data_IF_749020543221
#
_entry.id   IF_749020543221
#
_cell.length_a   1.000
_cell.length_b   1.000
_cell.length_c   1.000
_cell.angle_alpha   90.00
_cell.angle_beta   90.00
_cell.angle_gamma   90.00
#
_symmetry.space_group_name_H-M   'P 1'
#
loop_
_entity.id
_entity.type
_entity.pdbx_description
1 polymer ?
#
# COMPACT_ATOMS: atom_id res chain seq x y z
N UNK A 1 24.31 35.57 -21.18
CA UNK A 1 24.23 34.87 -20.03
C UNK A 1 24.24 33.16 -20.84
N UNK A 2 25.04 32.56 -20.81
CA UNK A 2 25.19 31.85 -21.76
C UNK A 2 24.28 30.32 -21.58
N UNK A 3 23.22 29.90 -21.91
CA UNK A 3 22.59 28.77 -21.59
C UNK A 3 23.01 27.84 -22.80
N UNK A 4 24.09 26.99 -21.62
CA UNK A 4 24.63 25.79 -22.36
C UNK A 4 23.75 24.72 -21.92
N UNK A 5 23.35 24.41 -23.63
CA UNK A 5 22.66 23.18 -23.15
C UNK A 5 22.85 21.59 -22.67
N UNK A 6 21.99 21.49 -21.99
CA UNK A 6 22.53 20.48 -20.45
C UNK A 6 22.21 19.06 -21.65
N UNK A 7 23.48 18.63 -21.70
CA UNK A 7 22.77 17.23 -22.81
C UNK A 7 22.71 16.28 -21.39
N UNK A 8 21.62 15.99 -20.88
CA UNK A 8 21.22 14.71 -20.38
C UNK A 8 22.00 13.11 -21.09
N UNK A 9 21.91 12.72 -21.90
CA UNK A 9 22.31 11.75 -22.57
C UNK A 9 23.96 11.51 -22.18
N UNK A 10 24.78 13.15 -22.36
CA UNK A 10 25.99 12.30 -22.26
C UNK A 10 26.36 12.38 -20.50
N UNK A 11 25.48 13.27 -20.14
CA UNK A 11 26.01 12.44 -18.20
C UNK A 11 25.76 11.77 -18.06
N UNK A 12 24.54 10.78 -18.49
CA UNK A 12 24.02 9.23 -18.04
C UNK A 12 24.72 8.43 -18.76
N UNK A 13 25.28 8.68 -19.70
CA UNK A 13 26.97 7.74 -20.48
C UNK A 13 27.68 7.79 -19.47
N UNK A 14 28.44 8.66 -19.24
CA UNK A 14 29.55 9.00 -18.24
C UNK A 14 29.04 7.91 -16.77
N UNK A 15 27.78 7.80 -16.55
CA UNK A 15 27.42 7.70 -14.99
C UNK A 15 27.09 5.85 -15.63
N UNK A 16 27.12 5.47 -16.46
CA UNK A 16 27.09 3.60 -16.57
C UNK A 16 27.98 3.05 -16.07
N UNK A 17 27.47 2.20 -14.88
CA UNK A 17 28.46 1.00 -14.13
C UNK A 17 28.94 1.98 -12.62
N UNK A 18 28.32 3.13 -12.81
CA UNK A 18 28.60 3.60 -11.13
C UNK A 18 28.00 4.23 -10.12
N UNK A 19 28.38 4.27 -9.17
CA UNK A 19 27.58 4.36 -7.39
C UNK A 19 26.75 5.58 -7.93
N UNK A 20 25.41 5.55 -8.61
CA UNK A 20 24.70 7.08 -8.75
C UNK A 20 24.51 7.91 -7.60
N UNK A 21 24.71 7.19 -6.03
CA UNK A 21 25.24 7.76 -4.96
C UNK A 21 26.17 8.87 -5.15
N UNK A 22 27.31 8.48 -5.77
CA UNK A 22 28.89 9.29 -5.97
C UNK A 22 28.71 10.12 -6.92
N UNK A 23 27.42 10.57 -7.83
CA UNK A 23 27.60 11.47 -9.08
C UNK A 23 26.84 12.03 -8.72
N UNK A 24 27.11 13.70 -8.83
CA UNK A 24 26.25 15.39 -8.72
C UNK A 24 25.49 15.36 -10.08
N UNK A 25 24.33 15.11 -9.65
CA UNK A 25 22.60 14.89 -10.61
C UNK A 25 23.38 16.24 -10.89
N UNK A 26 22.75 16.86 -12.58
CA UNK A 26 22.06 18.42 -12.78
C UNK A 26 20.94 18.84 -12.40
N UNK A 27 21.17 20.14 -11.93
CA UNK A 27 19.84 20.18 -11.05
C UNK A 27 18.69 20.59 -11.96
N UNK A 28 18.78 20.21 -13.14
CA UNK A 28 17.83 20.40 -14.53
C UNK A 28 16.97 18.97 -14.33
N UNK A 29 17.57 17.98 -13.62
CA UNK A 29 17.00 16.67 -13.34
C UNK A 29 15.76 16.39 -11.77
N UNK A 30 16.07 17.91 -10.95
CA UNK A 30 15.56 17.94 -9.79
C UNK A 30 13.91 18.25 -9.73
N UNK A 31 13.19 18.07 -8.65
CA UNK A 31 12.39 18.44 -8.72
C UNK A 31 12.34 19.46 -7.35
N UNK A 32 11.63 20.73 -7.58
CA UNK A 32 12.13 21.87 -6.79
C UNK A 32 11.43 21.26 -5.01
N UNK A 33 11.79 20.15 -4.34
CA UNK A 33 11.66 19.96 -3.02
C UNK A 33 12.59 19.25 -2.47
N UNK A 34 13.18 19.34 -1.21
CA UNK A 34 13.91 18.80 -0.82
C UNK A 34 13.05 16.70 -0.03
N UNK A 35 13.89 16.18 0.01
CA UNK A 35 13.38 14.95 0.53
C UNK A 35 12.77 14.79 1.98
N UNK A 36 12.53 16.02 2.88
CA UNK A 36 12.48 16.27 3.53
C UNK A 36 10.49 16.25 3.69
N UNK A 37 10.68 17.21 2.85
CA UNK A 37 9.03 17.98 2.09
C UNK A 37 8.41 16.47 1.23
N UNK A 38 9.50 15.68 0.58
CA UNK A 38 8.63 14.71 -0.35
C UNK A 38 8.26 13.54 0.37
N UNK A 39 8.79 13.05 1.65
CA UNK A 39 7.96 12.22 3.24
C UNK A 39 7.08 12.58 3.37
N UNK A 40 7.00 14.29 3.56
CA UNK A 40 5.58 14.35 3.87
C UNK A 40 4.21 14.03 3.45
N UNK A 41 4.26 13.87 2.18
CA UNK A 41 3.79 13.56 0.99
C UNK A 41 3.12 12.12 1.20
N UNK A 42 3.68 11.29 1.86
CA UNK A 42 3.11 10.22 2.19
C UNK A 42 2.07 9.61 3.50
N UNK A 43 1.43 11.33 4.03
CA UNK A 43 0.53 11.73 4.64
C UNK A 43 -0.42 12.41 3.40
N UNK A 44 -0.63 12.27 2.27
CA UNK A 44 -1.70 13.07 1.32
C UNK A 44 -3.08 11.98 1.52
N UNK A 45 -2.97 11.09 2.01
CA UNK A 45 -4.41 10.83 2.12
C UNK A 45 -4.43 9.87 3.81
N UNK A 46 -4.06 11.07 4.80
CA UNK A 46 -4.39 10.85 6.05
C UNK A 46 -5.80 10.64 6.26
N UNK A 47 -6.41 10.95 5.71
CA UNK A 47 -7.58 10.39 6.35
C UNK A 47 -8.07 9.10 5.99
N UNK A 48 -7.69 7.98 5.61
CA UNK A 48 -7.66 6.80 5.52
C UNK A 48 -7.27 6.30 7.30
N UNK A 49 -6.16 6.85 8.28
CA UNK A 49 -6.32 6.85 9.34
C UNK A 49 -6.98 7.29 10.36
N UNK A 50 -7.93 8.52 9.68
CA UNK A 50 -9.28 8.64 10.82
C UNK A 50 -10.23 8.01 10.30
N UNK A 51 -9.95 6.87 9.24
CA UNK A 51 -11.17 6.66 9.34
C UNK A 51 -10.78 5.05 10.19
N UNK A 52 -9.61 5.07 10.13
CA UNK A 52 -9.32 3.23 10.91
C UNK A 52 -9.54 3.75 12.50
N UNK A 53 -9.42 5.04 12.89
CA UNK A 53 -9.18 5.59 14.33
C UNK A 53 -10.80 4.86 14.70
N UNK A 54 -11.82 5.26 13.36
CA UNK A 54 -13.28 5.48 13.67
C UNK A 54 -13.92 3.95 13.99
N UNK A 55 -12.93 3.00 13.29
CA UNK A 55 -13.65 1.82 12.71
C UNK A 55 -13.34 0.65 13.82
N UNK A 56 -14.88 0.20 14.41
CA UNK A 56 -14.46 -0.96 15.80
C UNK A 56 -14.26 -2.28 14.82
N UNK A 57 -14.34 -2.77 13.80
CA UNK A 57 -13.72 -4.03 13.48
C UNK A 57 -12.29 -3.89 12.66
N UNK A 58 -11.77 -5.06 13.68
CA UNK A 58 -10.33 -5.20 13.58
C UNK A 58 -9.70 -5.58 12.04
N UNK A 59 -10.46 -6.10 11.49
CA UNK A 59 -10.53 -6.41 10.17
C UNK A 59 -10.47 -5.32 9.26
N UNK A 60 -11.62 -4.62 8.99
CA UNK A 60 -11.45 -3.16 8.97
C UNK A 60 -10.87 -2.25 8.48
N UNK A 61 -10.42 -2.24 10.03
CA UNK A 61 -9.25 -1.11 10.84
C UNK A 61 -8.03 -1.50 9.79
N UNK A 62 -7.50 -2.94 9.72
CA UNK A 62 -6.24 -3.60 9.16
C UNK A 62 -6.44 -3.47 7.64
N UNK A 63 -7.63 -3.01 6.77
CA UNK A 63 -7.96 -2.91 5.47
C UNK A 63 -7.50 -1.70 5.61
N UNK A 64 -8.46 -0.64 6.13
CA UNK A 64 -7.85 0.82 6.06
C UNK A 64 -6.17 1.27 6.15
N UNK A 65 -5.60 0.59 7.22
CA UNK A 65 -4.06 0.48 7.21
C UNK A 65 -3.42 0.29 6.07
N UNK A 66 -3.52 -1.10 5.27
CA UNK A 66 -2.84 -1.29 4.46
C UNK A 66 -3.47 -0.49 2.97
N UNK A 67 -4.73 0.25 2.87
CA UNK A 67 -4.59 0.91 2.04
C UNK A 67 -3.92 2.61 2.21
N UNK A 68 -4.15 2.81 3.35
CA UNK A 68 -3.08 3.89 3.87
C UNK A 68 -1.34 3.64 3.21
N UNK A 69 -1.00 2.43 3.87
CA UNK A 69 0.06 2.27 3.35
C UNK A 69 0.70 1.98 1.60
N UNK A 70 -0.15 1.34 0.94
CA UNK A 70 0.10 1.58 -0.63
C UNK A 70 -0.25 3.40 -0.69
N UNK A 71 -1.69 3.96 -0.47
CA UNK A 71 -1.54 5.12 -1.01
C UNK A 71 -0.53 6.27 -0.73
N UNK A 72 0.54 6.32 0.49
CA UNK A 72 1.80 6.64 0.77
C UNK A 72 3.00 6.47 -0.41
N UNK A 73 2.83 5.24 -1.08
CA UNK A 73 3.54 4.58 -2.38
C UNK A 73 3.36 6.38 -3.73
N UNK A 74 1.61 6.13 -3.59
CA UNK A 74 0.99 6.64 -4.73
C UNK A 74 2.25 8.26 -5.15
N UNK A 75 2.16 8.85 -3.84
CA UNK A 75 3.32 10.12 -4.43
C UNK A 75 4.53 10.33 -5.12
N UNK A 76 4.84 8.90 -5.45
CA UNK A 76 6.01 8.49 -6.68
C UNK A 76 4.91 8.84 -8.04
N UNK A 77 3.76 8.98 -8.17
CA UNK A 77 3.27 9.00 -9.58
C UNK A 77 2.84 10.03 -10.72
N UNK A 78 4.13 9.82 -11.59
CA UNK A 78 4.22 11.10 -12.93
C UNK A 78 5.38 12.05 -12.59
N UNK A 79 6.45 11.58 -11.31
CA UNK A 79 7.16 12.38 -11.09
C UNK A 79 8.86 12.21 -11.58
N UNK A 80 8.74 12.90 -12.30
CA UNK A 80 10.40 12.53 -12.79
C UNK A 80 11.48 13.12 -12.60
N UNK A 81 11.22 14.21 -11.54
CA UNK A 81 12.44 15.04 -10.97
C UNK A 81 12.80 14.22 -9.58
N UNK A 82 14.46 14.17 -9.63
CA UNK A 82 14.84 13.60 -8.37
C UNK A 82 14.40 14.52 -7.01
N UNK A 83 14.19 14.77 -5.62
CA UNK A 83 13.95 15.71 -4.68
C UNK A 83 15.85 15.97 -4.21
N UNK A 84 15.62 17.41 -3.97
CA UNK A 84 17.00 17.50 -3.43
C UNK A 84 17.39 16.83 -1.85
N UNK A 85 18.74 15.88 -2.09
CA UNK A 85 19.09 15.76 -1.17
C UNK A 85 19.24 16.85 0.03
N UNK A 86 18.68 16.22 1.34
CA UNK A 86 18.85 17.13 2.27
C UNK A 86 20.05 17.33 3.09
N UNK A 87 20.61 18.50 3.95
CA UNK A 87 21.73 18.57 4.66
C UNK A 87 21.67 17.79 5.51
N UNK A 88 22.70 17.06 6.52
CA UNK A 88 22.90 16.69 7.50
C UNK A 88 22.22 17.70 8.32
N UNK A 89 21.41 17.75 9.30
CA UNK A 89 20.33 18.25 10.37
C UNK A 89 19.38 19.62 9.67
N UNK A 90 18.82 19.12 8.35
CA UNK A 90 17.82 19.96 7.75
C UNK A 90 16.87 19.39 8.61
N UNK A 91 16.06 20.18 8.69
CA UNK A 91 14.38 19.94 9.57
C UNK A 91 13.38 20.52 8.64
N UNK A 92 12.19 20.08 8.29
CA UNK A 92 10.90 20.07 7.89
C UNK A 92 9.92 19.73 8.79
N UNK A 93 9.25 20.92 8.92
CA UNK A 93 7.51 20.98 9.96
C UNK A 93 6.38 21.15 8.76
N UNK A 94 5.52 20.98 8.98
CA UNK A 94 4.22 20.87 8.00
C UNK A 94 2.88 20.49 9.58
N UNK A 95 2.27 21.62 9.70
CA UNK A 95 1.02 21.55 10.00
C UNK A 95 -0.45 21.40 8.96
N UNK A 96 -0.55 20.19 9.13
CA UNK A 96 -2.34 20.27 7.81
C UNK A 96 -3.23 19.31 8.50
N UNK A 97 -4.28 19.88 8.70
CA UNK A 97 -5.70 18.85 8.85
C UNK A 97 -5.61 18.81 10.60
N UNK A 98 -5.63 17.57 11.09
CA UNK A 98 -5.26 16.98 12.47
C UNK A 98 -4.55 16.59 12.48
N UNK A 99 -3.02 16.99 11.99
CA UNK A 99 -2.21 16.22 12.29
C UNK A 99 -0.55 17.13 12.14
N UNK A 100 0.71 16.82 12.45
CA UNK A 100 1.83 17.65 12.97
C UNK A 100 3.07 16.69 12.29
N UNK A 101 3.50 16.89 11.13
CA UNK A 101 4.16 16.14 10.96
C UNK A 101 5.91 16.99 10.91
N UNK A 102 6.95 15.86 11.41
CA UNK A 102 8.02 16.86 11.33
C UNK A 102 9.17 15.63 10.85
N UNK A 103 10.55 16.29 10.23
CA UNK A 103 11.62 15.30 9.68
C UNK A 103 13.05 16.06 9.84
N UNK A 104 13.52 15.06 10.01
CA UNK A 104 15.38 15.73 10.27
C UNK A 104 15.90 14.66 8.96
N UNK A 105 17.16 15.28 8.81
CA UNK A 105 17.72 14.43 7.62
C UNK A 105 18.79 14.05 9.08
N UNK A 106 18.79 12.87 9.66
CA UNK A 106 19.58 12.21 10.99
C UNK A 106 20.67 11.96 10.46
N UNK A 107 21.32 11.64 9.09
CA UNK A 107 22.53 10.85 8.23
C UNK A 107 22.73 11.68 7.07
N UNK A 108 24.29 11.54 6.62
CA UNK A 108 24.49 12.32 5.27
C UNK A 108 25.01 11.01 4.66
N UNK A 109 25.69 10.30 5.11
CA UNK A 109 26.62 9.42 4.45
C UNK A 109 26.76 7.57 5.82
N UNK A 110 25.76 7.31 5.22
CA UNK A 110 24.62 6.68 4.30
C UNK A 110 23.57 7.58 4.83
N UNK A 111 22.65 8.27 3.33
CA UNK A 111 21.66 9.50 3.91
C UNK A 111 20.63 8.63 4.48
N UNK A 112 19.60 9.12 6.02
CA UNK A 112 18.74 8.87 6.48
C UNK A 112 17.94 10.17 6.95
N UNK A 113 16.70 9.99 6.09
CA UNK A 113 15.98 11.02 6.95
C UNK A 113 14.84 10.18 7.71
N UNK A 114 14.63 11.01 9.14
CA UNK A 114 13.52 9.98 10.31
C UNK A 114 12.23 11.04 10.34
N UNK A 115 11.35 10.28 9.88
CA UNK A 115 10.25 11.54 10.38
C UNK A 115 8.80 11.09 11.36
N UNK A 116 8.48 12.03 12.11
CA UNK A 116 7.60 11.87 13.07
C UNK A 116 6.01 12.28 13.04
N UNK A 117 4.42 11.85 12.72
CA UNK A 117 3.57 12.40 12.78
C UNK A 117 2.97 12.39 13.90
N UNK A 118 2.16 13.39 14.67
CA UNK A 118 1.34 13.50 15.59
C UNK A 118 0.12 13.88 15.35
N UNK A 119 -0.93 13.41 15.79
CA UNK A 119 -2.61 13.16 15.70
C UNK A 119 -3.05 13.45 17.10
N UNK A 120 -3.99 13.95 17.48
CA UNK A 120 -4.68 13.69 18.85
C UNK A 120 -5.18 12.07 19.19
N UNK A 121 -4.99 11.36 18.05
CA UNK A 121 -5.27 10.05 17.71
C UNK A 121 -4.39 8.66 17.84
N UNK A 122 -3.88 8.96 17.25
CA UNK A 122 -2.80 8.49 16.52
C UNK A 122 -0.63 8.95 16.12
N UNK A 123 -0.04 8.29 16.11
CA UNK A 123 0.76 8.38 15.85
C UNK A 123 2.03 8.26 14.50
N UNK A 124 2.20 8.33 14.00
CA UNK A 124 3.05 7.92 12.65
C UNK A 124 5.06 8.27 12.62
N UNK A 125 5.79 6.66 12.39
CA UNK A 125 7.01 7.52 13.20
C UNK A 125 7.51 6.58 11.70
N UNK A 126 9.17 6.59 11.41
CA UNK A 126 9.86 6.01 10.54
C UNK A 126 11.11 6.59 9.82
N UNK A 127 12.16 5.74 10.14
CA UNK A 127 13.16 6.33 9.21
C UNK A 127 13.43 5.28 7.46
N UNK A 128 14.00 6.45 6.58
CA UNK A 128 14.27 6.39 5.60
C UNK A 128 15.30 6.22 5.01
N UNK A 129 15.65 5.19 4.39
CA UNK A 129 17.42 5.18 3.67
C UNK A 129 16.92 4.15 2.45
N UNK A 130 17.56 4.91 1.55
CA UNK A 130 17.54 4.15 -0.13
C UNK A 130 18.69 3.87 -0.59
N UNK A 131 18.70 2.79 -1.02
CA UNK A 131 19.66 1.85 -1.78
C UNK A 131 19.54 2.23 -3.27
N UNK A 132 20.25 2.83 -3.97
CA UNK A 132 20.42 2.98 -5.26
C UNK A 132 20.95 2.30 -6.10
N UNK A 133 20.32 0.86 -7.31
CA UNK A 133 21.41 0.58 -8.21
C UNK A 133 21.19 0.41 -9.54
N UNK A 134 22.35 0.85 -10.34
CA UNK A 134 21.79 1.97 -11.48
C UNK A 134 22.24 0.49 -12.55
N UNK A 135 21.60 0.14 -13.65
CA UNK A 135 21.12 -0.90 -14.71
C UNK A 135 21.49 -0.37 -15.93
N UNK A 136 22.08 0.81 -16.35
CA UNK A 136 22.11 1.68 -17.50
C UNK A 136 20.69 1.99 -18.07
N UNK A 137 19.24 1.33 -18.08
CA UNK A 137 18.31 1.76 -18.56
C UNK A 137 17.46 2.44 -17.25
N UNK A 138 18.11 1.75 -16.26
CA UNK A 138 16.65 1.41 -14.93
C UNK A 138 17.53 1.73 -14.06
N UNK A 139 16.95 2.03 -12.84
CA UNK A 139 17.49 2.18 -11.50
C UNK A 139 16.52 1.57 -10.64
N UNK A 140 17.24 0.60 -9.91
CA UNK A 140 16.16 0.02 -8.71
C UNK A 140 16.65 0.70 -7.42
N UNK A 141 15.33 0.74 -6.68
CA UNK A 141 15.86 1.42 -5.69
C UNK A 141 14.88 0.50 -4.24
N UNK A 142 15.79 0.07 -3.48
CA UNK A 142 15.58 -0.48 -2.29
C UNK A 142 15.70 0.42 -0.95
N UNK A 143 14.64 1.01 -0.91
CA UNK A 143 14.12 1.55 0.62
C UNK A 143 14.38 0.72 1.83
N UNK A 144 14.73 1.43 3.16
CA UNK A 144 15.17 0.73 3.99
C UNK A 144 14.65 1.34 5.16
N UNK A 145 14.29 1.07 6.27
CA UNK A 145 13.82 1.48 7.73
C UNK A 145 12.36 0.66 7.54
N UNK A 146 11.75 0.86 9.04
CA UNK A 146 10.18 0.35 9.30
C UNK A 146 9.46 1.82 9.49
N UNK A 147 7.89 1.40 9.14
CA UNK A 147 7.18 2.48 9.50
C UNK A 147 6.47 1.71 10.35
N UNK A 148 6.42 2.80 11.70
CA UNK A 148 5.56 2.35 12.56
C UNK A 148 4.40 3.16 13.14
N UNK A 149 3.15 2.81 13.15
CA UNK A 149 1.66 3.30 13.09
C UNK A 149 1.57 3.12 14.75
N UNK A 150 1.21 4.19 15.13
CA UNK A 150 0.35 3.46 16.89
C UNK A 150 -1.32 4.47 16.55
N UNK A 151 -2.29 3.37 17.09
CA UNK A 151 -3.46 3.85 16.90
C UNK A 151 -4.52 4.24 18.31
N UNK A 152 -4.16 5.79 19.42
CA UNK A 152 -4.26 5.40 20.56
C UNK A 152 -5.25 4.71 21.00
N UNK A 153 -6.40 5.13 20.13
CA UNK A 153 -7.63 4.19 21.53
C UNK A 153 -8.05 2.89 21.54
N UNK A 154 -7.40 1.96 20.25
CA UNK A 154 -7.44 0.49 19.71
C UNK A 154 -6.03 0.00 20.77
N UNK A 155 -5.07 0.76 21.21
CA UNK A 155 -3.65 0.43 21.88
C UNK A 155 -3.02 -0.64 20.57
N UNK A 156 -3.69 -0.27 19.41
CA UNK A 156 -2.78 -1.17 18.17
C UNK A 156 -1.52 -0.56 17.31
N UNK A 157 -1.08 -1.14 17.53
CA UNK A 157 0.53 -1.00 16.76
C UNK A 157 0.80 -1.49 15.87
N UNK A 158 1.04 -0.82 14.52
CA UNK A 158 1.04 -1.49 13.16
C UNK A 158 2.24 -0.96 12.52
N UNK A 159 3.65 -1.78 11.85
CA UNK A 159 4.80 -2.08 11.38
C UNK A 159 4.81 -2.49 9.62
N UNK A 160 5.37 -1.87 8.61
CA UNK A 160 5.66 -2.12 7.45
C UNK A 160 6.90 -1.89 7.03
N UNK A 161 7.20 -2.35 5.85
CA UNK A 161 8.37 -1.78 5.00
C UNK A 161 8.23 -1.37 3.65
N UNK A 162 8.53 -0.37 2.54
CA UNK A 162 8.42 -0.10 1.50
C UNK A 162 9.10 -1.44 0.45
N UNK A 163 7.97 -1.58 -0.21
CA UNK A 163 8.70 -2.45 -1.32
C UNK A 163 9.37 -1.56 -2.37
N UNK A 164 10.06 -2.72 -2.88
CA UNK A 164 11.61 -2.22 -4.25
C UNK A 164 10.15 -1.23 -5.44
N UNK A 165 11.25 -0.94 -5.42
CA UNK A 165 11.09 0.04 -6.77
C UNK A 165 11.83 0.51 -7.67
N UNK A 166 11.57 -0.13 -9.08
CA UNK A 166 12.56 0.15 -10.58
C UNK A 166 12.22 1.46 -11.27
N UNK A 167 12.79 2.13 -11.63
CA UNK A 167 11.93 3.63 -12.29
C UNK A 167 13.07 3.48 -13.55
N UNK A 168 11.98 2.81 -14.83
CA UNK A 168 12.59 2.84 -16.01
C UNK A 168 12.46 4.03 -17.01
N UNK A 169 13.45 3.61 -17.85
CA UNK A 169 13.95 4.14 -19.12
C UNK A 169 14.38 5.80 -19.13
N UNK A 170 15.06 5.91 -18.06
CA UNK A 170 16.07 6.82 -17.41
C UNK A 170 16.82 7.98 -18.02
N UNK A 171 17.24 7.10 -19.53
CA UNK A 171 17.89 7.21 -20.46
C UNK A 171 17.08 7.66 -22.24
N UNK A 172 16.40 7.00 -22.53
CA UNK A 172 15.53 7.23 -23.47
C UNK A 172 14.35 6.76 -23.39
N UNK A 173 12.94 7.55 -23.99
CA UNK A 173 11.54 7.18 -23.57
C UNK A 173 10.87 7.63 -22.61
N UNK A 174 9.93 7.56 -22.26
CA UNK A 174 8.98 7.91 -21.00
C UNK A 174 9.10 7.11 -20.04
N UNK A 175 9.67 7.71 -18.87
CA UNK A 175 9.67 7.29 -17.54
C UNK A 175 9.00 7.12 -17.13
N UNK A 176 9.15 5.58 -16.04
CA UNK A 176 7.85 5.15 -15.47
C UNK A 176 8.40 4.82 -14.61
N UNK A 177 7.58 4.41 -13.28
CA UNK A 177 7.90 4.02 -12.12
C UNK A 177 7.18 2.06 -11.60
N UNK A 178 7.77 1.27 -11.14
CA UNK A 178 7.42 0.21 -11.18
C UNK A 178 7.25 -0.39 -9.41
N UNK A 179 6.45 -0.56 -8.92
CA UNK A 179 6.91 -1.25 -7.39
C UNK A 179 6.64 -2.92 -7.37
N UNK A 180 7.56 -3.67 -7.00
CA UNK A 180 7.48 -5.08 -7.07
C UNK A 180 8.14 -5.42 -5.63
N UNK A 181 7.55 -6.84 -5.70
CA UNK A 181 7.55 -7.85 -3.64
C UNK A 181 6.34 -7.53 -3.54
N UNK A 182 6.86 -7.99 -2.04
CA UNK A 182 5.62 -8.40 -1.02
C UNK A 182 5.60 -7.27 0.16
N UNK A 183 4.49 -6.31 0.36
CA UNK A 183 4.88 -5.54 1.67
C UNK A 183 3.82 -6.54 2.69
N UNK A 184 4.53 -6.33 3.52
CA UNK A 184 3.64 -6.86 4.85
C UNK A 184 3.43 -6.32 6.00
N UNK A 185 2.06 -5.92 6.11
CA UNK A 185 1.67 -4.73 7.39
C UNK A 185 1.24 -5.78 8.21
N UNK A 186 2.25 -5.55 9.80
CA UNK A 186 1.71 -6.57 10.87
C UNK A 186 1.29 -6.00 11.83
N UNK A 187 0.19 -6.01 12.48
CA UNK A 187 -0.64 -5.60 14.05
C UNK A 187 -0.17 -6.49 14.94
N UNK A 188 1.08 -6.07 15.34
CA UNK A 188 1.72 -6.65 16.68
C UNK A 188 0.55 -6.78 18.23
N UNK A 189 -0.78 -5.78 18.10
CA UNK A 189 -1.64 -5.72 19.39
C UNK A 189 -2.51 -7.09 19.50
N UNK A 190 -3.22 -7.22 18.05
CA UNK A 190 -3.65 -8.51 17.88
C UNK A 190 -3.60 -9.82 16.98
N UNK A 191 -2.03 -9.79 16.37
CA UNK A 191 -1.28 -10.63 16.05
C UNK A 191 -2.22 -10.63 14.59
N UNK A 192 -2.54 -9.52 13.58
CA UNK A 192 -3.00 -9.77 12.67
C UNK A 192 -1.76 -9.16 11.83
N UNK A 193 -1.94 -10.06 10.02
CA UNK A 193 -1.03 -9.26 9.11
C UNK A 193 -2.08 -9.65 8.12
N UNK A 194 -1.40 -8.57 6.85
CA UNK A 194 -1.74 -8.27 5.52
C UNK A 194 -0.93 -8.43 4.99
N UNK A 195 -0.75 -9.30 3.81
CA UNK A 195 0.23 -9.28 2.85
C UNK A 195 -0.33 -9.13 1.50
N UNK A 196 0.52 -7.94 0.68
CA UNK A 196 0.14 -7.49 -0.25
C UNK A 196 1.49 -7.77 -0.91
N UNK A 197 0.68 -8.43 -2.35
CA UNK A 197 2.46 -8.84 -3.74
C UNK A 197 1.94 -7.88 -4.64
N UNK A 198 3.04 -7.42 -4.82
CA UNK A 198 3.65 -6.29 -6.30
C UNK A 198 3.40 -6.88 -7.30
N UNK A 199 2.69 -7.15 -8.18
CA UNK A 199 3.21 -7.84 -9.56
C UNK A 199 3.63 -7.11 -10.27
N UNK A 200 5.06 -7.20 -11.10
CA UNK A 200 4.94 -6.52 -12.11
C UNK A 200 4.55 -6.90 -13.47
N UNK A 201 4.73 -5.47 -14.05
CA UNK A 201 3.57 -5.14 -15.48
C UNK A 201 4.18 -6.94 -16.45
N UNK A 202 2.98 -6.87 -17.02
CA UNK A 202 3.19 -8.52 -18.49
C UNK A 202 4.62 -7.42 -19.22
N UNK A 203 4.92 -7.98 -20.12
CA UNK A 203 6.03 -7.76 -21.30
C UNK A 203 5.26 -6.58 -22.12
N UNK A 204 3.83 -6.52 -22.03
CA UNK A 204 3.18 -6.08 -23.06
C UNK A 204 2.88 -4.49 -22.54
N UNK A 205 2.88 -4.32 -21.60
CA UNK A 205 2.41 -2.74 -20.45
C UNK A 205 0.93 -2.96 -19.81
N UNK A 206 0.59 -4.32 -20.46
CA UNK A 206 -0.61 -4.76 -19.69
C UNK A 206 -0.88 -4.99 -18.27
N UNK A 207 -1.53 -4.83 -17.24
CA UNK A 207 -1.87 -4.98 -15.81
C UNK A 207 -0.64 -4.04 -15.18
N UNK A 208 -0.44 -3.00 -15.24
CA UNK A 208 0.57 -2.40 -14.67
C UNK A 208 0.08 -1.87 -13.42
N UNK A 209 0.31 -2.34 -12.05
CA UNK A 209 0.65 -1.81 -11.03
C UNK A 209 -0.91 -2.70 -10.01
N UNK A 210 -0.74 -3.73 -10.71
CA UNK A 210 -1.68 -4.73 -9.84
C UNK A 210 -1.09 -5.26 -8.54
N UNK A 211 -1.98 -4.52 -7.60
CA UNK A 211 -1.36 -5.34 -6.17
C UNK A 211 -2.79 -6.19 -5.97
N UNK A 212 -2.32 -7.60 -4.99
CA UNK A 212 -2.98 -8.82 -4.38
C UNK A 212 -2.80 -8.60 -2.86
N UNK A 213 -3.81 -9.09 -2.11
CA UNK A 213 -3.67 -8.36 -0.73
C UNK A 213 -3.95 -9.93 -0.13
N UNK A 214 -3.82 -9.98 0.87
CA UNK A 214 -4.52 -11.41 1.70
C UNK A 214 -4.44 -10.59 3.14
N UNK A 215 -5.49 -10.82 3.67
CA UNK A 215 -5.35 -10.34 5.31
C UNK A 215 -5.48 -11.94 6.47
N UNK A 216 -4.65 -12.54 7.56
CA UNK A 216 -4.46 -13.39 8.02
C UNK A 216 -4.97 -13.02 9.37
N UNK A 217 -5.57 -13.47 10.37
CA UNK A 217 -5.55 -13.59 11.75
C UNK A 217 -5.32 -14.72 12.59
N UNK A 218 -5.03 -14.42 13.80
CA UNK A 218 -4.89 -15.68 14.44
C UNK A 218 -6.51 -16.15 15.09
N UNK A 219 -6.42 -17.59 15.46
CA UNK A 219 -7.51 -17.91 15.13
C UNK A 219 -8.24 -17.96 16.91
N UNK A 220 -7.59 -17.25 17.48
CA UNK A 220 -7.90 -16.37 19.01
C UNK A 220 -8.58 -15.25 19.18
N UNK A 221 -8.37 -14.66 17.70
CA UNK A 221 -9.15 -13.15 17.43
C UNK A 221 -10.64 -13.29 17.25
N UNK A 222 -11.00 -15.03 16.34
CA UNK A 222 -12.31 -15.46 15.97
C UNK A 222 -12.82 -15.66 16.92
N UNK A 223 -12.58 -16.40 17.83
CA UNK A 223 -13.17 -17.30 19.44
C UNK A 223 -13.39 -15.29 20.06
N UNK A 224 -12.42 -14.72 20.16
CA UNK A 224 -12.83 -13.35 20.85
C UNK A 224 -14.30 -12.47 20.52
N UNK A 225 -13.96 -12.48 18.93
CA UNK A 225 -15.09 -11.64 18.40
C UNK A 225 -16.71 -12.52 18.18
N UNK A 226 -16.31 -13.58 18.26
CA UNK A 226 -17.86 -14.82 18.12
C UNK A 226 -18.56 -14.43 19.69
N UNK A 227 -17.58 -14.20 21.01
CA UNK A 227 -17.76 -14.32 22.02
C UNK A 227 -18.10 -12.78 22.40
N UNK A 228 -17.63 -12.15 21.87
CA UNK A 228 -18.45 -10.79 21.98
C UNK A 228 -19.56 -10.24 21.31
N UNK A 229 -19.66 -10.41 20.35
CA UNK A 229 -21.12 -11.00 19.68
C UNK A 229 -22.53 -11.61 20.42
N UNK A 230 -21.90 -12.49 21.07
CA UNK A 230 -22.92 -13.14 21.99
C UNK A 230 -22.80 -12.55 23.18
N UNK A 231 -22.71 -11.53 23.50
CA UNK A 231 -22.74 -11.19 25.01
C UNK A 231 -23.86 -9.63 24.53
N UNK A 232 -23.65 -9.38 23.60
CA UNK A 232 -24.11 -8.33 22.46
C UNK A 232 -25.68 -8.82 22.33
N UNK A 233 -25.69 -10.03 22.55
CA UNK A 233 -27.19 -10.51 21.74
C UNK A 233 -27.68 -11.10 22.61
N UNK A 234 -27.95 -10.84 24.07
CA UNK A 234 -28.79 -11.09 25.02
C UNK A 234 -30.19 -10.35 25.32
N UNK A 235 -30.59 -10.08 24.26
CA UNK A 235 -32.06 -9.50 24.30
C UNK A 235 -32.95 -9.76 22.97
N UNK A 236 -32.13 -10.97 21.45
CA UNK A 236 -32.94 -11.20 20.45
C UNK A 236 -32.96 -13.33 20.52
N UNK A 237 -33.39 -13.83 21.02
CA UNK A 237 -33.43 -15.06 21.04
C UNK A 237 -33.74 -15.68 19.44
N UNK A 238 -32.85 -15.81 18.27
CA UNK A 238 -33.13 -16.46 17.20
C UNK A 238 -31.99 -16.91 17.06
N UNK A 239 -32.21 -18.36 17.25
CA UNK A 239 -31.42 -19.68 16.73
C UNK A 239 -30.98 -19.21 14.99
N UNK A 240 -29.70 -18.93 15.31
CA UNK A 240 -28.63 -19.08 13.80
C UNK A 240 -27.48 -20.37 14.14
N UNK A 241 -28.24 -21.48 13.84
CA UNK A 241 -27.27 -22.47 13.84
C UNK A 241 -25.76 -22.03 12.63
N UNK A 242 -25.07 -21.15 14.05
CA UNK A 242 -23.43 -21.09 12.84
C UNK A 242 -23.00 -22.62 12.82
N UNK A 243 -23.31 -23.23 11.72
CA UNK A 243 -22.77 -24.35 11.02
C UNK A 243 -20.92 -24.36 11.33
N UNK A 244 -20.91 -25.45 12.83
CA UNK A 244 -19.65 -25.74 13.01
C UNK A 244 -19.42 -27.01 11.84
N UNK A 245 -19.05 -26.77 11.23
CA UNK A 245 -18.72 -27.11 9.34
C UNK A 245 -17.08 -26.23 9.21
N UNK A 246 -16.36 -26.55 10.54
CA UNK A 246 -15.00 -26.34 10.51
C UNK A 246 -14.12 -27.42 11.26
N UNK A 247 -14.79 -28.73 10.40
CA UNK A 247 -14.74 -30.23 10.59
C UNK A 247 -12.94 -30.24 10.28
N UNK A 248 -12.11 -30.15 11.25
CA UNK A 248 -11.02 -30.45 10.79
C UNK A 248 -9.67 -30.61 9.84
N UNK A 249 -8.93 -30.10 9.41
CA UNK A 249 -7.59 -30.20 9.59
C UNK A 249 -6.87 -29.53 10.78
N UNK A 250 -6.97 -30.49 11.56
CA UNK A 250 -5.78 -30.88 12.58
C UNK A 250 -4.35 -31.23 12.36
N UNK A 251 -3.83 -29.83 12.39
CA UNK A 251 -2.24 -30.36 12.75
C UNK A 251 -2.27 -29.63 14.15
N UNK A 252 -1.92 -30.11 15.05
CA UNK A 252 -1.14 -29.78 16.52
C UNK A 252 0.22 -29.02 16.54
N UNK A 253 0.27 -28.10 16.00
CA UNK A 253 1.46 -26.85 16.62
C UNK A 253 1.46 -25.80 16.13
N UNK A 254 1.23 -24.62 17.08
CA UNK A 254 1.37 -23.39 17.42
C UNK A 254 0.30 -22.88 16.25
N UNK A 255 -0.21 -21.43 16.95
CA UNK A 255 -0.66 -19.80 16.71
C UNK A 255 -1.41 -20.16 15.09
N UNK A 256 -2.04 -21.29 14.55
CA UNK A 256 -2.92 -21.26 13.68
C UNK A 256 -3.37 -19.39 12.86
N UNK A 257 -3.12 -19.60 12.06
CA UNK A 257 -3.52 -18.43 11.18
C UNK A 257 -4.70 -18.82 10.28
N UNK A 258 -6.05 -17.69 10.36
CA UNK A 258 -7.31 -18.13 9.41
C UNK A 258 -6.94 -16.89 8.26
N UNK A 259 -7.18 -17.39 7.06
CA UNK A 259 -7.39 -16.25 5.80
C UNK A 259 -8.33 -15.56 5.61
N UNK A 260 -8.60 -14.34 6.32
CA UNK A 260 -9.85 -13.78 6.30
C UNK A 260 -10.66 -13.16 5.19
N UNK A 261 -9.96 -12.32 4.15
CA UNK A 261 -10.25 -11.77 3.06
C UNK A 261 -9.00 -11.85 2.42
N UNK A 262 -9.31 -11.79 0.60
CA UNK A 262 -8.79 -11.36 -0.19
C UNK A 262 -9.25 -9.85 -0.93
N UNK A 263 -8.00 -9.40 -0.82
CA UNK A 263 -7.96 -7.48 -1.71
C UNK A 263 -7.62 -7.51 -3.19
N UNK A 264 -8.01 -7.06 -3.58
CA UNK A 264 -7.73 -7.14 -5.33
C UNK A 264 -7.91 -5.35 -5.20
N UNK A 265 -6.55 -4.72 -5.80
CA UNK A 265 -6.77 -3.52 -6.76
C UNK A 265 -5.89 -3.58 -7.74
N UNK A 266 -5.83 -2.17 -8.38
CA UNK A 266 -5.29 -1.84 -9.15
C UNK A 266 -5.01 -0.07 -8.78
N UNK A 267 -3.30 0.28 -8.55
CA UNK A 267 -2.91 1.30 -8.33
C UNK A 267 -2.51 2.01 -9.28
N UNK A 268 -3.92 3.63 -9.58
CA UNK A 268 -3.52 4.38 -10.51
C UNK A 268 -4.08 5.62 -9.74
N UNK A 269 -2.99 6.83 -10.29
CA UNK A 269 -3.15 8.53 -9.18
C UNK A 269 -3.48 7.98 -8.32
N UNK A 270 -3.13 8.41 -7.30
CA UNK A 270 -3.35 8.30 -5.66
C UNK A 270 -4.54 7.59 -5.50
N UNK A 271 -5.52 6.83 -6.03
CA UNK A 271 -6.51 6.14 -5.25
C UNK A 271 -6.02 4.48 -5.53
N UNK A 272 -6.27 4.26 -4.30
CA UNK A 272 -6.45 2.47 -4.34
C UNK A 272 -8.06 2.36 -4.73
N UNK A 273 -7.85 2.50 -6.35
CA UNK A 273 -9.42 1.92 -7.24
C UNK A 273 -9.73 0.13 -6.43
N UNK A 274 -10.72 0.50 -5.47
CA UNK A 274 -11.42 -1.32 -5.51
C UNK A 274 -12.22 -1.04 -6.41
N UNK A 275 -11.75 -2.67 -7.20
CA UNK A 275 -12.65 -2.48 -7.99
C UNK A 275 -14.49 -2.95 -6.83
N UNK A 276 -15.44 -2.07 -7.13
CA UNK A 276 -16.62 -1.98 -6.38
C UNK A 276 -17.38 -3.56 -5.64
N UNK A 277 -16.71 -4.71 -6.48
CA UNK A 277 -17.60 -5.97 -6.15
C UNK A 277 -16.53 -6.75 -5.60
N UNK A 278 -15.35 -6.31 -5.42
CA UNK A 278 -14.46 -6.93 -4.48
C UNK A 278 -14.15 -7.28 -3.30
N UNK A 279 -14.90 -6.16 -2.62
CA UNK A 279 -15.31 -6.82 -1.18
C UNK A 279 -16.39 -7.22 -0.48
N UNK A 280 -17.12 -7.63 -1.19
CA UNK A 280 -18.51 -8.50 -1.47
C UNK A 280 -18.59 -9.69 -2.40
N UNK A 281 -17.78 -10.07 -3.05
CA UNK A 281 -17.36 -10.99 -3.95
C UNK A 281 -16.12 -11.72 -3.35
N UNK A 282 -16.30 -13.16 -2.80
CA UNK A 282 -15.14 -14.16 -2.74
C UNK A 282 -15.44 -14.36 -1.35
N UNK A 283 -15.69 -14.65 0.33
CA UNK A 283 -15.64 -15.58 0.51
C UNK A 283 -15.76 -16.86 0.02
N UNK A 284 -14.76 -17.27 -0.86
CA UNK A 284 -14.41 -18.08 -1.64
C UNK A 284 -13.76 -19.04 -0.48
N UNK A 285 -15.29 -19.94 0.10
CA UNK A 285 -14.81 -21.43 0.44
C UNK A 285 -14.41 -22.22 -0.37
N UNK A 286 -13.07 -22.69 -0.25
CA UNK A 286 -12.47 -23.86 -1.36
C UNK A 286 -12.98 -24.92 -0.64
N UNK A 287 -13.85 -25.16 -1.22
CA UNK A 287 -14.28 -26.84 -0.96
C UNK A 287 -13.81 -27.67 -2.01
N UNK A 288 -12.54 -28.38 -1.21
CA UNK A 288 -11.47 -29.54 -2.03
C UNK A 288 -12.55 -31.03 -2.28
N UNK A 289 -13.74 -30.33 -3.14
CA UNK A 289 -13.89 -31.89 -3.61
C UNK A 289 -13.61 -31.95 -5.19
N UNK A 290 -13.00 -33.39 -5.16
CA UNK A 290 -12.91 -33.72 -6.47
C UNK A 290 -13.75 -33.33 -7.66
N UNK A 291 -13.46 -32.58 -8.48
CA UNK A 291 -14.11 -32.43 -9.68
C UNK A 291 -14.11 -33.94 -10.69
N UNK A 292 -15.65 -34.98 -10.26
CA UNK A 292 -15.77 -35.93 -11.38
C UNK A 292 -15.77 -35.12 -12.74
N UNK A 293 -14.71 -35.76 -14.10
CA UNK A 293 -15.03 -35.02 -15.65
C UNK A 293 -16.26 -36.03 -16.03
N UNK A 294 -16.89 -35.18 -16.46
CA UNK A 294 -17.94 -35.51 -17.87
C UNK A 294 -17.91 -34.62 -18.97
N UNK A 295 -17.38 -34.46 -19.81
CA UNK A 295 -17.72 -34.28 -20.82
C UNK A 295 -18.86 -33.54 -21.30
N UNK A 296 -19.84 -32.49 -21.41
CA UNK A 296 -19.93 -32.26 -22.78
C UNK A 296 -20.04 -31.05 -23.46
N UNK A 297 -20.22 -31.14 -25.23
CA UNK A 297 -20.42 -29.80 -26.06
C UNK A 297 -21.87 -29.05 -25.64
N UNK A 298 -21.84 -27.82 -25.97
CA UNK A 298 -22.44 -27.16 -27.23
C UNK A 298 -22.89 -25.74 -27.03
N UNK A 299 -22.86 -24.96 -28.10
CA UNK A 299 -22.57 -24.21 -28.61
C UNK A 299 -24.16 -22.82 -28.54
N UNK A 300 -23.66 -21.50 -28.37
CA UNK A 300 -24.82 -20.46 -28.83
C UNK A 300 -24.63 -19.27 -28.07
N UNK A 301 -24.65 -18.25 -29.04
CA UNK A 301 -24.90 -17.40 -28.62
C UNK A 301 -26.28 -16.55 -27.99
N UNK A 302 -26.50 -15.50 -27.16
CA UNK A 302 -27.59 -14.41 -27.38
C UNK A 302 -27.42 -12.98 -26.16
N UNK A 303 -27.23 -12.09 -27.18
CA UNK A 303 -27.79 -11.02 -26.16
C UNK A 303 -28.79 -11.17 -25.30
N UNK A 304 -29.22 -10.09 -24.29
CA UNK A 304 -30.53 -10.25 -23.69
C UNK A 304 -30.08 -9.31 -22.20
N UNK A 305 -30.64 -7.98 -22.11
CA UNK A 305 -31.13 -7.11 -21.22
C UNK A 305 -31.63 -7.69 -20.05
N UNK A 306 -31.23 -7.33 -18.95
CA UNK A 306 -32.57 -6.86 -18.35
C UNK A 306 -31.64 -5.74 -16.75
N UNK A 307 -32.89 -4.91 -16.95
CA UNK A 307 -32.56 -3.73 -16.02
C UNK A 307 -32.96 -3.57 -14.52
N UNK A 308 -32.85 -2.88 -13.96
CA UNK A 308 -32.51 -2.32 -12.39
C UNK A 308 -31.93 -3.12 -11.49
N UNK A 309 -31.12 -2.46 -10.81
CA UNK A 309 -31.26 -1.30 -9.46
C UNK A 309 -30.18 -1.20 -8.93
N UNK A 310 -29.40 -0.06 -9.93
CA UNK A 310 -28.25 1.25 -9.21
C UNK A 310 -28.80 2.12 -9.15
N UNK A 311 -28.84 1.78 -7.60
CA UNK A 311 -29.23 3.42 -6.92
C UNK A 311 -28.11 3.19 -5.55
N UNK A 312 -26.64 3.33 -5.56
CA UNK A 312 -26.11 3.63 -4.75
C UNK A 312 -24.94 3.49 -4.70
N UNK A 313 -23.56 4.23 -4.53
CA UNK A 313 -21.93 3.96 -4.71
C UNK A 313 -21.74 4.17 -5.84
N UNK A 314 -22.18 4.82 -7.05
CA UNK A 314 -20.94 5.91 -7.88
C UNK A 314 -21.22 7.28 -8.06
N UNK A 315 -21.56 8.12 -6.75
CA UNK A 315 -21.28 9.42 -7.33
C UNK A 315 -20.31 10.08 -6.12
N UNK A 316 -19.15 9.17 -5.56
CA UNK A 316 -18.43 9.64 -4.26
C UNK A 316 -16.61 9.93 -4.64
N UNK A 317 -16.71 9.75 -6.03
CA UNK A 317 -14.83 9.67 -6.15
C UNK A 317 -14.51 10.49 -7.45
N UNK A 318 -16.02 11.62 -7.63
CA UNK A 318 -15.15 12.58 -8.49
C UNK A 318 -15.69 13.93 -8.15
N UNK A 319 -15.99 14.68 -7.11
CA UNK A 319 -15.89 15.72 -6.27
C UNK A 319 -15.04 16.21 -5.69
N UNK A 320 -13.52 15.56 -5.93
CA UNK A 320 -12.24 16.68 -5.37
C UNK A 320 -11.64 17.23 -6.27
N UNK A 321 -11.92 17.69 -7.36
CA UNK A 321 -11.21 18.40 -8.16
C UNK A 321 -12.07 19.76 -7.93
N UNK A 322 -11.50 20.83 -8.09
CA UNK A 322 -11.91 22.27 -7.77
C UNK A 322 -12.39 22.68 -6.20
N UNK A 323 -11.16 22.75 -5.44
CA UNK A 323 -11.11 24.32 -5.02
C UNK A 323 -9.53 24.46 -4.20
#
# INVERSE_FOLDING_TARGET
>A
MVKTDFSVWSFVKQSIGKELSKITMPIILNEPLSFLQRVAEYMEYSELLDKAVGEKDPIKRMELVSAFAVSSMSSNAGRIGKPFNPLLGETYELHYRNFVFVAEQVSHHPPITAFHVESDNYSLRATLQFKLRFWGKSIDVQPKGLITLQLYHFNESYTWQNVNLTIHNILTGKIWVEHTGTLRITNHSLGLYCQLEFHPSNSFGHGCNRVIGELYAPSTLDKMQAVSASNTSHNTTVNTTINIISKNIFNHHNNSYVLKRIIFGNWSRGLFTVEPNVWNEKEEIIDNQPKKNSNNNDNDDADGQSTNSSECIESWIMDSKYH
#
